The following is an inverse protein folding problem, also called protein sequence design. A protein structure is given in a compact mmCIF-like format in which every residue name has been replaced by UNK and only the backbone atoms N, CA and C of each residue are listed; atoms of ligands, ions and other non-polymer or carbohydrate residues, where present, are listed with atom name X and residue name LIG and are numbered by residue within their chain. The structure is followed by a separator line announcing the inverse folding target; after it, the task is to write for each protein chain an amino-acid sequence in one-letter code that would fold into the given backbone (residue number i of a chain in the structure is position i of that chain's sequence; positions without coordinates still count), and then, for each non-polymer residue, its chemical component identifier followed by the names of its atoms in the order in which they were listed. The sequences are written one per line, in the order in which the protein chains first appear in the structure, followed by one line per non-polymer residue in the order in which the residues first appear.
data_IF_258926788434
#
_entry.id   IF_258926788434
#
_cell.length_a   1.000
_cell.length_b   1.000
_cell.length_c   1.000
_cell.angle_alpha   90.00
_cell.angle_beta   90.00
_cell.angle_gamma   90.00
#
_symmetry.space_group_name_H-M   'P 1'
#
loop_
_entity.id
_entity.type
_entity.pdbx_description
1 polymer ?
#
# COMPACT_ATOMS: atom_id res chain seq x y z
N UNK A 1 9.56 -12.60 15.26
CA UNK A 1 9.59 -11.13 14.24
C UNK A 1 9.13 -10.71 16.08
N UNK A 2 10.06 -9.29 16.61
CA UNK A 2 9.72 -8.79 17.37
C UNK A 2 8.26 -7.73 16.96
N UNK A 3 7.26 -8.05 17.75
CA UNK A 3 6.01 -6.78 18.24
C UNK A 3 6.25 -5.56 18.36
N UNK A 4 7.21 -5.50 18.67
CA UNK A 4 7.95 -3.55 19.05
C UNK A 4 8.24 -3.25 17.56
N UNK A 5 8.55 -3.94 16.85
CA UNK A 5 8.96 -3.05 15.72
C UNK A 5 7.58 -2.43 14.57
N UNK A 6 6.65 -2.62 15.15
CA UNK A 6 5.32 -2.10 14.63
C UNK A 6 4.53 -0.84 15.56
N UNK A 7 5.22 -0.52 16.44
CA UNK A 7 4.34 -0.09 17.69
C UNK A 7 4.48 1.99 17.63
N UNK A 8 5.35 1.76 16.84
CA UNK A 8 5.34 3.30 16.43
C UNK A 8 4.25 3.94 15.36
N UNK A 9 3.88 2.61 14.97
CA UNK A 9 2.87 3.08 14.15
C UNK A 9 1.27 3.46 14.66
N UNK A 10 1.50 3.16 15.29
CA UNK A 10 0.29 3.60 16.60
C UNK A 10 0.25 5.13 17.46
N UNK A 11 1.90 5.20 17.49
CA UNK A 11 2.29 6.41 18.27
C UNK A 11 1.13 7.59 17.64
N UNK A 12 0.93 8.63 18.65
CA UNK A 12 0.33 10.03 17.72
C UNK A 12 1.17 10.83 17.33
N UNK A 13 2.47 10.40 17.44
CA UNK A 13 4.18 11.51 16.44
C UNK A 13 3.84 10.95 15.34
N UNK A 14 3.51 11.83 14.24
CA UNK A 14 3.32 11.44 12.30
C UNK A 14 5.09 11.09 12.06
N UNK A 15 6.15 11.65 12.99
CA UNK A 15 7.68 11.23 12.84
C UNK A 15 7.95 10.42 13.22
N UNK A 16 7.10 9.59 14.34
CA UNK A 16 7.71 8.29 14.79
C UNK A 16 6.70 7.07 13.82
N UNK A 17 5.62 7.63 13.22
CA UNK A 17 4.98 6.25 12.53
C UNK A 17 5.31 6.38 11.20
N UNK A 18 6.45 7.90 10.40
CA UNK A 18 6.98 7.48 9.27
C UNK A 18 7.82 7.06 9.71
N UNK A 19 8.97 7.17 10.55
CA UNK A 19 10.26 6.49 11.09
C UNK A 19 9.36 5.02 10.59
N UNK A 20 8.66 4.86 11.35
CA UNK A 20 8.50 2.94 11.98
C UNK A 20 8.13 2.41 10.40
N UNK A 21 7.77 3.52 9.43
CA UNK A 21 7.36 2.61 8.11
C UNK A 21 8.34 2.35 7.51
N UNK A 22 9.35 3.36 6.95
CA UNK A 22 10.79 3.74 6.56
C UNK A 22 11.59 2.13 7.07
N UNK A 23 11.84 2.18 8.38
CA UNK A 23 12.35 0.76 9.15
C UNK A 23 12.02 -0.48 8.39
N UNK A 24 10.48 -0.58 8.15
CA UNK A 24 9.67 -1.84 7.54
C UNK A 24 10.66 -2.61 6.25
N UNK A 25 11.07 -1.04 5.20
CA UNK A 25 11.39 -1.74 3.95
C UNK A 25 13.22 -2.65 4.53
N UNK A 26 13.87 -1.98 5.48
CA UNK A 26 14.98 -2.76 6.18
C UNK A 26 14.91 -4.07 6.36
N UNK A 27 13.59 -4.27 6.98
CA UNK A 27 13.68 -5.59 7.63
C UNK A 27 13.04 -6.37 6.76
N UNK A 28 11.94 -6.15 5.80
CA UNK A 28 11.79 -6.92 4.65
C UNK A 28 13.05 -7.10 3.84
N UNK A 29 13.85 -6.63 3.59
CA UNK A 29 15.27 -6.77 2.83
C UNK A 29 16.04 -7.81 3.88
N UNK A 30 16.05 -7.53 5.17
CA UNK A 30 17.17 -8.51 5.75
C UNK A 30 15.88 -9.61 5.94
N UNK A 31 14.88 -9.95 6.11
CA UNK A 31 14.24 -11.37 6.16
C UNK A 31 13.25 -11.51 5.27
N UNK A 32 13.61 -11.80 4.16
CA UNK A 32 12.79 -11.97 3.05
C UNK A 32 12.19 -13.82 2.43
N UNK A 33 11.56 -13.87 4.03
CA UNK A 33 10.38 -15.15 4.18
C UNK A 33 8.67 -15.11 4.30
N UNK A 34 8.31 -15.44 3.68
CA UNK A 34 6.53 -15.34 3.28
C UNK A 34 6.14 -14.71 4.40
N UNK A 35 6.24 -15.46 5.73
CA UNK A 35 5.66 -14.93 6.95
C UNK A 35 5.94 -13.61 7.85
N UNK A 36 7.05 -13.08 7.23
CA UNK A 36 7.88 -11.65 7.49
C UNK A 36 7.14 -10.54 6.89
N UNK A 37 7.31 -11.42 5.76
CA UNK A 37 6.62 -9.99 4.43
C UNK A 37 5.17 -10.03 4.65
N UNK A 38 3.99 -10.95 4.68
CA UNK A 38 3.20 -11.07 5.12
C UNK A 38 2.74 -10.42 6.19
N UNK A 39 3.11 -10.93 7.37
CA UNK A 39 2.98 -9.51 9.03
C UNK A 39 3.33 -8.09 8.59
N UNK A 40 4.42 -7.73 8.07
CA UNK A 40 4.96 -6.29 7.34
C UNK A 40 3.87 -5.73 6.59
N UNK A 41 2.87 -6.49 5.41
CA UNK A 41 2.42 -5.50 4.75
C UNK A 41 1.02 -5.20 5.30
N UNK A 42 0.16 -7.03 5.93
CA UNK A 42 -0.76 -6.48 6.92
C UNK A 42 -1.17 -5.29 7.52
N UNK A 43 0.05 -5.07 8.40
CA UNK A 43 1.08 -3.85 9.70
C UNK A 43 0.34 -2.72 8.60
N UNK A 44 1.41 -2.73 7.13
CA UNK A 44 1.16 -1.82 7.14
C UNK A 44 -0.20 -0.93 6.28
N UNK A 45 -0.74 -2.16 5.76
CA UNK A 45 -2.50 -2.25 5.58
C UNK A 45 -3.64 -1.76 6.43
N UNK A 46 -3.36 -2.33 7.73
CA UNK A 46 -4.01 -1.00 9.02
C UNK A 46 -3.75 0.69 8.50
N UNK A 47 -2.99 0.65 8.92
CA UNK A 47 -2.01 1.94 9.25
C UNK A 47 -2.25 2.77 7.65
N UNK A 48 -2.08 2.16 6.60
CA UNK A 48 -2.86 3.17 5.89
C UNK A 48 -4.41 3.20 5.48
N UNK A 49 -5.05 2.17 6.26
CA UNK A 49 -6.39 2.74 6.30
C UNK A 49 -6.68 3.76 6.88
N UNK A 50 -6.28 4.31 8.37
CA UNK A 50 -6.95 5.13 9.02
C UNK A 50 -5.99 6.07 9.36
N UNK A 51 -4.29 5.86 8.21
CA UNK A 51 -3.58 7.17 8.38
C UNK A 51 -3.92 8.37 7.40
N UNK A 52 -3.01 9.60 7.84
CA UNK A 52 -3.03 10.89 7.01
C UNK A 52 -1.95 10.49 5.86
N UNK A 53 -3.17 11.50 4.82
CA UNK A 53 -1.67 11.14 3.92
C UNK A 53 -0.31 11.17 3.64
N UNK A 54 0.35 11.97 4.50
CA UNK A 54 2.13 11.82 4.53
C UNK A 54 2.18 9.90 5.08
N UNK A 55 1.52 9.43 5.69
CA UNK A 55 2.05 8.06 6.34
C UNK A 55 1.61 7.45 4.74
N UNK A 56 0.30 7.42 4.42
CA UNK A 56 -0.14 6.78 3.13
C UNK A 56 0.88 7.13 2.01
N UNK A 57 1.41 8.30 1.59
CA UNK A 57 2.20 8.40 0.42
C UNK A 57 3.94 7.62 1.30
N UNK A 58 4.10 7.52 2.56
CA UNK A 58 5.45 6.78 2.77
C UNK A 58 5.00 5.26 2.67
N UNK A 59 3.77 4.37 3.00
CA UNK A 59 3.55 3.34 2.76
C UNK A 59 4.00 2.99 1.39
N UNK A 60 3.01 3.91 0.43
CA UNK A 60 3.09 3.77 -0.85
C UNK A 60 4.39 3.55 -1.61
N UNK A 61 5.30 4.35 -0.79
CA UNK A 61 6.60 4.19 -1.66
C UNK A 61 7.13 2.94 -1.00
N UNK A 62 7.27 2.38 0.42
CA UNK A 62 8.06 1.92 1.03
C UNK A 62 7.77 0.20 0.14
N UNK A 63 6.49 -0.03 0.00
CA UNK A 63 5.94 -1.20 -0.82
C UNK A 63 6.51 -1.45 -2.26
N UNK A 64 6.39 0.32 -2.99
CA UNK A 64 7.00 -0.01 -4.36
C UNK A 64 8.47 -0.30 -4.05
N UNK A 65 9.32 0.13 -3.11
CA UNK A 65 10.80 -0.09 -2.86
C UNK A 65 10.98 -1.88 -2.36
N UNK A 66 10.01 -2.62 -2.21
CA UNK A 66 10.30 -3.72 -1.95
C UNK A 66 9.58 -4.58 -2.97
N UNK A 67 9.07 -4.88 -3.77
CA UNK A 67 8.33 -5.13 -4.80
C UNK A 67 8.64 -6.65 -5.04
N UNK A 68 10.09 -7.05 -5.13
CA UNK A 68 10.28 -8.43 -5.94
C UNK A 68 9.82 -9.36 -4.36
N UNK A 69 9.75 -8.78 -3.10
CA UNK A 69 9.79 -9.40 -1.94
C UNK A 69 8.33 -9.97 -1.96
N UNK A 70 7.19 -8.65 -2.46
CA UNK A 70 5.56 -8.82 -1.99
C UNK A 70 5.12 -9.80 -3.02
N UNK A 71 5.65 -10.46 -3.96
CA UNK A 71 5.35 -12.04 -4.24
C UNK A 71 4.89 -13.17 -3.49
N UNK A 72 5.67 -12.62 -1.82
CA UNK A 72 5.70 -13.52 -0.67
C UNK A 72 4.17 -13.56 -0.08
N UNK A 73 4.04 -12.44 -0.19
CA UNK A 73 2.16 -11.96 0.86
C UNK A 73 1.24 -13.02 0.14
N UNK A 74 0.70 -13.62 1.20
CA UNK A 74 -0.60 -14.94 0.96
C UNK A 74 -2.00 -14.50 1.72
N UNK A 75 -2.00 -13.35 2.80
CA UNK A 75 -3.14 -12.20 2.81
C UNK A 75 -3.73 -11.54 2.49
N UNK A 76 -3.68 -11.97 1.05
CA UNK A 76 -3.92 -10.62 -0.61
C UNK A 76 -5.16 -10.26 -0.32
N UNK A 77 -6.63 -11.37 0.43
CA UNK A 77 -7.78 -10.53 0.17
C UNK A 77 -7.51 -9.80 1.41
N UNK A 78 -7.49 -9.96 2.43
CA UNK A 78 -8.02 -9.14 3.73
C UNK A 78 -6.84 -7.67 3.50
N UNK A 79 -5.63 -8.09 3.11
CA UNK A 79 -4.75 -6.58 2.37
C UNK A 79 -5.28 -5.84 1.62
N UNK A 80 -5.98 -6.34 0.42
CA UNK A 80 -6.64 -5.88 -0.52
C UNK A 80 -7.87 -4.85 -0.02
N UNK A 81 -8.57 -5.58 1.12
CA UNK A 81 -9.68 -4.69 1.73
C UNK A 81 -9.55 -3.53 2.20
N UNK A 82 -8.55 -3.44 2.85
CA UNK A 82 -7.99 -2.39 3.85
C UNK A 82 -7.64 -0.94 2.60
N UNK A 83 -6.66 -1.14 1.59
CA UNK A 83 -6.20 -0.16 0.98
C UNK A 83 -7.73 0.52 0.13
N UNK A 84 -8.66 -0.96 -0.67
CA UNK A 84 -9.66 -0.58 -1.26
C UNK A 84 -10.46 0.27 -0.28
N UNK A 85 -10.72 0.31 1.14
CA UNK A 85 -11.59 1.06 1.82
C UNK A 85 -11.18 2.79 1.81
N UNK A 86 -10.19 2.69 1.20
CA UNK A 86 -9.52 3.82 1.12
C UNK A 86 -9.72 4.75 0.22
N UNK A 87 -10.49 3.92 -1.06
CA UNK A 87 -10.46 4.30 -2.79
C UNK A 87 -11.78 5.60 -2.87
N UNK A 88 -12.57 4.96 -1.75
CA UNK A 88 -13.70 6.58 -1.33
C UNK A 88 -13.77 7.42 -1.26
N UNK A 89 -12.72 7.84 -0.70
CA UNK A 89 -12.13 8.81 -0.14
C UNK A 89 -12.08 9.79 -0.73
N UNK A 90 -12.73 11.36 -0.03
CA UNK A 90 -12.94 12.78 -0.65
C UNK A 90 -11.50 12.98 -1.10
N UNK A 91 -10.31 13.04 -0.37
CA UNK A 91 -9.43 13.15 -0.94
C UNK A 91 -8.60 12.59 -2.08
N UNK A 92 -8.48 12.92 -3.11
CA UNK A 92 -7.73 12.65 -4.49
C UNK A 92 -6.26 12.34 -3.72
N UNK A 93 -5.67 12.86 -3.32
CA UNK A 93 -4.23 12.29 -2.84
C UNK A 93 -4.70 10.93 -2.03
N UNK A 94 -5.52 10.79 -1.57
CA UNK A 94 -5.74 9.35 -0.61
C UNK A 94 -6.10 8.08 -2.02
N UNK A 95 -6.76 8.46 -3.19
CA UNK A 95 -7.53 7.84 -3.48
C UNK A 95 -6.06 7.69 -4.79
N UNK A 96 -5.29 8.45 -5.33
CA UNK A 96 -4.07 8.35 -5.90
C UNK A 96 -2.76 7.05 -5.18
N UNK A 97 -2.75 7.21 -3.88
CA UNK A 97 -2.09 6.47 -3.56
C UNK A 97 -2.73 5.39 -3.11
N UNK A 98 -4.01 5.25 -2.58
CA UNK A 98 -4.78 3.46 -2.82
C UNK A 98 -4.18 2.86 -4.25
N UNK A 99 -4.15 3.76 -5.30
CA UNK A 99 -3.62 2.97 -6.82
C UNK A 99 -2.25 2.68 -6.89
N UNK A 100 -1.46 3.44 -5.85
CA UNK A 100 -0.19 3.32 -6.27
C UNK A 100 0.11 2.01 -5.38
N UNK A 101 -0.22 1.77 -3.94
CA UNK A 101 -0.28 0.41 -3.19
C UNK A 101 -0.83 -0.57 -4.25
N UNK A 102 -1.72 -0.65 -4.63
CA UNK A 102 -2.58 -1.64 -5.42
C UNK A 102 -1.49 -1.66 -6.60
N UNK A 103 -1.27 -1.37 -7.31
CA UNK A 103 0.24 -1.73 -8.39
C UNK A 103 1.39 -2.43 -8.08
N UNK A 104 1.52 -1.80 -6.87
CA UNK A 104 3.04 -2.25 -6.28
C UNK A 104 2.12 -4.02 -5.57
N UNK A 105 1.09 -4.00 -5.31
CA UNK A 105 0.56 -5.57 -4.79
C UNK A 105 -0.24 -6.23 -5.89
N UNK A 106 -0.25 -5.78 -7.39
CA UNK A 106 -0.66 -6.38 -8.69
C UNK A 106 -0.02 -7.87 -8.43
N UNK A 107 1.23 -8.65 -8.08
CA UNK A 107 1.31 -9.94 -8.62
C UNK A 107 1.07 -10.89 -7.10
N UNK A 108 -0.10 -10.38 -6.29
CA UNK A 108 -0.18 -10.85 -5.62
C UNK A 108 -1.87 -11.10 -5.35
N UNK A 109 -2.18 -10.56 -6.46
CA UNK A 109 -3.83 -10.69 -6.98
C UNK A 109 -4.46 -10.29 -7.91
N UNK A 110 -3.88 -11.13 -9.33
CA UNK A 110 -3.92 -10.58 -10.81
C UNK A 110 -5.34 -10.30 -11.32
N UNK A 111 -6.33 -10.90 -10.66
CA UNK A 111 -7.58 -11.22 -11.35
C UNK A 111 -8.60 -10.06 -10.30
N UNK A 112 -8.21 -9.33 -9.31
CA UNK A 112 -9.32 -8.50 -8.58
C UNK A 112 -10.28 -7.54 -9.60
N UNK A 113 -11.17 -8.14 -10.13
CA UNK A 113 -12.38 -6.96 -10.96
C UNK A 113 -12.77 -5.54 -9.62
N UNK A 114 -12.58 -5.36 -8.58
CA UNK A 114 -13.17 -4.71 -7.97
C UNK A 114 -11.77 -3.46 -7.95
N UNK A 115 -10.48 -3.71 -8.33
CA UNK A 115 -9.36 -3.23 -8.84
C UNK A 115 -9.28 -2.50 -9.94
N UNK A 116 -10.00 -3.25 -10.84
CA UNK A 116 -10.08 -3.46 -12.44
C UNK A 116 -10.47 -2.02 -12.73
N UNK A 117 -12.10 -2.09 -12.23
CA UNK A 117 -13.05 -1.45 -11.35
C UNK A 117 -12.70 -0.04 -11.24
N UNK A 118 -11.67 0.37 -10.29
CA UNK A 118 -11.37 1.37 -9.80
C UNK A 118 -10.27 2.00 -10.56
N UNK A 119 -9.97 1.34 -11.52
CA UNK A 119 -8.27 1.63 -12.46
C UNK A 119 -9.14 2.50 -13.47
N UNK A 120 -9.89 1.67 -13.66
CA UNK A 120 -10.82 2.44 -15.02
C UNK A 120 -11.76 4.08 -14.27
N UNK A 121 -12.13 3.84 -13.22
CA UNK A 121 -12.99 4.78 -13.00
C UNK A 121 -11.93 6.35 -12.95
N UNK A 122 -10.79 5.89 -11.82
CA UNK A 122 -9.90 7.12 -11.84
C UNK A 122 -9.25 7.32 -12.94
N UNK A 123 -9.08 6.60 -14.38
CA UNK A 123 -8.35 6.62 -15.93
C UNK A 123 -9.57 8.00 -16.15
N UNK A 124 -10.88 8.29 -15.83
CA UNK A 124 -11.73 9.59 -16.13
C UNK A 124 -11.13 10.79 -14.46
N UNK A 125 -10.52 10.86 -13.72
CA UNK A 125 -11.22 11.45 -12.61
C UNK A 125 -10.11 12.61 -13.02
N UNK A 126 -10.94 13.83 -12.74
CA UNK A 126 -10.48 14.77 -13.21
C UNK A 126 -9.20 15.72 -11.92
N UNK A 127 -8.63 15.17 -11.14
CA UNK A 127 -7.63 15.00 -10.47
C UNK A 127 -6.57 14.59 -11.47
N UNK A 128 -5.51 15.58 -11.47
CA UNK A 128 -4.24 14.82 -12.85
C UNK A 128 -3.16 14.01 -11.34
N UNK A 129 -3.28 13.92 -10.04
CA UNK A 129 -2.27 12.84 -9.20
C UNK A 129 -2.99 11.55 -9.29
N UNK A 130 -4.31 11.32 -9.43
CA UNK A 130 -5.24 10.29 -9.12
C UNK A 130 -5.30 9.32 -10.68
N UNK A 131 -5.61 10.24 -11.73
CA UNK A 131 -5.37 10.18 -12.77
C UNK A 131 -3.93 9.53 -12.94
N UNK A 132 -2.74 10.33 -13.10
CA UNK A 132 -1.67 10.02 -13.56
C UNK A 132 -1.30 8.48 -12.73
N UNK A 133 -1.86 7.93 -11.22
CA UNK A 133 -1.74 7.06 -10.72
C UNK A 133 -2.40 5.70 -11.56
N UNK A 134 -3.20 6.29 -11.63
CA UNK A 134 -4.02 5.15 -12.75
C UNK A 134 -3.80 4.69 -13.56
N UNK A 135 -3.27 5.66 -14.46
CA UNK A 135 -2.22 5.58 -15.56
C UNK A 135 -1.02 4.45 -15.67
N UNK A 136 -0.13 5.41 -14.30
CA UNK A 136 0.76 3.96 -14.55
C UNK A 136 1.01 3.07 -14.52
N UNK A 137 -0.51 2.36 -12.96
CA UNK A 137 -1.17 0.89 -13.13
C UNK A 137 -0.76 0.58 -14.20
N UNK A 138 -1.97 1.20 -14.84
CA UNK A 138 -2.69 0.47 -16.20
C UNK A 138 -1.17 0.13 -17.27
N UNK A 139 -0.28 0.96 -16.91
CA UNK A 139 0.59 0.45 -18.03
C UNK A 139 1.77 -0.76 -17.38
N UNK A 140 1.60 -0.88 -15.78
CA UNK A 140 2.38 -1.99 -15.91
C UNK A 140 1.92 -3.37 -15.41
N UNK A 141 0.60 -3.71 -15.94
CA UNK A 141 -0.57 -4.39 -15.99
C UNK A 141 -0.76 -5.00 -17.48
N UNK A 142 0.19 -4.63 -18.10
CA UNK A 142 0.21 -5.00 -19.67
C UNK A 142 1.77 -5.42 -19.90
#
# INVERSE_FOLDING_TARGET
MDLSAFQGLRSPSLSEQLATVVSTASLVKANPFPMCVNTIVVRLADAFKDGSNPLRMTIARVLSECDSHLSLVFSGSEIFKRFLSVSHSNDPVARAMTLQVLASLAPVSPESKQVHHLIVESMTAENAGEFQAAFFFKCMDT
#
